data_IF_350690561645
#
_entry.id   IF_350690561645
#
_cell.length_a   1.000
_cell.length_b   1.000
_cell.length_c   1.000
_cell.angle_alpha   90.00
_cell.angle_beta   90.00
_cell.angle_gamma   90.00
#
_symmetry.space_group_name_H-M   'P 1'
#
loop_
_entity.id
_entity.type
_entity.pdbx_description
1 polymer ?
#
# COMPACT_ATOMS: atom_id res chain seq x y z
N UNK A 1 -12.45 16.92 -13.66
CA UNK A 1 -12.55 17.35 -12.46
C UNK A 1 -11.75 16.46 -11.61
N UNK A 2 -11.56 17.85 -10.83
CA UNK A 2 -10.59 17.66 -9.67
C UNK A 2 -11.22 15.89 -8.62
N UNK A 3 -10.75 14.95 -8.54
CA UNK A 3 -10.89 14.01 -7.74
C UNK A 3 -11.14 14.26 -6.03
N UNK A 4 -10.20 15.34 -5.46
CA UNK A 4 -10.34 15.40 -4.27
C UNK A 4 -12.07 16.49 -3.98
N UNK A 5 -12.40 16.87 -5.28
CA UNK A 5 -13.25 17.87 -5.30
C UNK A 5 -14.45 17.41 -5.24
N UNK A 6 -14.75 16.17 -6.08
CA UNK A 6 -15.84 14.95 -6.09
C UNK A 6 -15.80 14.31 -4.75
N UNK A 7 -14.73 14.14 -4.35
CA UNK A 7 -14.66 13.36 -2.57
C UNK A 7 -15.28 14.40 -1.42
N UNK A 8 -15.00 15.63 -1.27
CA UNK A 8 -15.65 16.20 -0.74
C UNK A 8 -16.91 16.17 -0.52
N UNK A 9 -18.02 16.04 -1.80
CA UNK A 9 -18.85 16.50 -2.33
C UNK A 9 -19.67 14.42 -1.61
N UNK A 10 -19.03 13.60 -1.56
CA UNK A 10 -19.03 12.42 -2.06
C UNK A 10 -19.00 11.61 0.00
N UNK A 11 -17.25 11.66 -0.06
CA UNK A 11 -17.22 10.93 1.84
C UNK A 11 -17.86 11.81 2.58
N UNK A 12 -18.54 12.94 2.71
CA UNK A 12 -19.41 13.15 3.35
C UNK A 12 -20.68 12.47 4.20
N UNK A 13 -21.02 11.95 2.74
CA UNK A 13 -22.53 11.45 2.26
C UNK A 13 -22.56 9.77 2.68
N UNK A 14 -21.06 9.17 2.32
CA UNK A 14 -21.01 7.58 2.33
C UNK A 14 -20.23 7.15 3.47
N UNK A 15 -19.31 8.54 4.55
CA UNK A 15 -19.26 8.47 5.94
C UNK A 15 -20.45 7.38 6.65
N UNK A 16 -21.58 8.31 7.28
CA UNK A 16 -22.15 8.04 8.22
C UNK A 16 -22.66 6.24 7.56
N UNK A 17 -22.36 5.70 6.85
CA UNK A 17 -23.11 3.89 6.20
C UNK A 17 -21.32 3.61 6.33
N UNK A 18 -20.14 3.72 6.65
CA UNK A 18 -18.76 3.18 6.16
C UNK A 18 -18.66 2.37 6.84
N UNK A 19 -19.36 1.90 8.38
CA UNK A 19 -19.00 0.73 8.87
C UNK A 19 -19.81 -0.40 8.75
N UNK A 20 -21.19 -0.09 8.32
CA UNK A 20 -22.02 -0.79 8.10
C UNK A 20 -21.64 -1.67 6.68
N UNK A 21 -20.97 -0.89 5.81
CA UNK A 21 -20.46 -1.28 4.53
C UNK A 21 -18.99 -2.25 4.67
N UNK A 22 -18.58 -1.77 5.60
CA UNK A 22 -16.93 -2.53 6.12
C UNK A 22 -17.64 -3.75 6.64
N UNK A 23 -18.50 -4.18 7.47
CA UNK A 23 -18.91 -5.22 7.95
C UNK A 23 -19.38 -5.83 6.74
N UNK A 24 -20.40 -5.73 5.94
CA UNK A 24 -21.13 -6.32 4.82
C UNK A 24 -20.07 -6.88 4.09
N UNK A 25 -19.01 -5.71 3.46
CA UNK A 25 -17.52 -6.49 3.01
C UNK A 25 -17.12 -7.99 4.07
N UNK A 26 -17.09 -7.73 5.08
CA UNK A 26 -16.75 -8.89 5.72
C UNK A 26 -17.19 -9.82 5.49
N UNK A 27 -18.67 -9.74 5.39
CA UNK A 27 -19.56 -10.78 5.69
C UNK A 27 -19.59 -11.69 4.38
N UNK A 28 -19.26 -11.23 3.55
CA UNK A 28 -19.07 -11.16 1.83
C UNK A 28 -17.44 -12.21 1.59
N UNK A 29 -16.45 -11.67 1.90
CA UNK A 29 -15.35 -12.48 2.05
C UNK A 29 -15.15 -13.63 2.86
N UNK A 30 -15.93 -13.66 3.76
CA UNK A 30 -16.73 -14.93 4.58
C UNK A 30 -17.00 -15.96 4.08
N UNK A 31 -18.17 -15.21 3.42
CA UNK A 31 -19.44 -16.12 2.34
C UNK A 31 -18.55 -16.81 1.32
N UNK A 32 -17.21 -16.83 0.79
CA UNK A 32 -16.13 -16.80 -0.06
C UNK A 32 -14.79 -17.99 0.34
N UNK A 33 -15.14 -17.83 1.60
CA UNK A 33 -13.86 -19.05 2.35
C UNK A 33 -12.68 -17.65 2.81
N UNK A 34 -12.76 -16.46 2.53
CA UNK A 34 -11.41 -15.79 2.99
C UNK A 34 -11.87 -15.35 4.27
N UNK A 35 -10.90 -15.89 5.08
CA UNK A 35 -10.35 -15.02 6.55
C UNK A 35 -9.43 -14.48 7.39
N UNK A 36 -8.56 -14.05 6.60
CA UNK A 36 -7.69 -13.52 6.53
C UNK A 36 -7.75 -12.54 5.15
N UNK A 37 -7.27 -10.85 5.63
CA UNK A 37 -7.14 -9.67 4.63
C UNK A 37 -5.76 -9.03 5.46
N UNK A 38 -5.65 -7.98 3.85
CA UNK A 38 -4.69 -6.58 3.88
C UNK A 38 -5.79 -5.77 3.35
N UNK A 39 -6.60 -4.70 4.07
CA UNK A 39 -7.00 -3.38 3.55
C UNK A 39 -6.18 -2.48 3.55
N UNK A 40 -6.45 -1.65 2.48
CA UNK A 40 -5.73 -0.52 2.59
C UNK A 40 -7.04 0.82 2.71
N UNK A 41 -6.81 1.37 3.78
CA UNK A 41 -7.34 2.48 4.53
C UNK A 41 -7.27 3.53 4.23
N UNK A 42 -8.29 4.95 3.41
CA UNK A 42 -7.58 6.08 3.00
C UNK A 42 -7.93 6.91 4.20
N UNK A 43 -6.44 7.61 4.51
CA UNK A 43 -6.21 8.49 5.14
C UNK A 43 -6.28 10.14 4.30
N UNK A 44 -7.47 11.15 4.16
CA UNK A 44 -7.28 11.98 3.21
C UNK A 44 -8.07 13.16 4.17
N UNK A 45 -7.83 14.03 3.32
CA UNK A 45 -8.22 15.49 3.95
C UNK A 45 -9.87 15.67 4.34
N UNK A 46 -10.28 15.55 3.51
CA UNK A 46 -12.08 15.17 4.02
C UNK A 46 -12.37 14.49 5.05
N UNK A 47 -12.25 12.96 4.61
CA UNK A 47 -12.32 12.09 5.64
C UNK A 47 -11.41 12.20 7.65
N UNK A 48 -10.50 12.51 7.25
CA UNK A 48 -9.53 12.52 8.04
C UNK A 48 -9.06 10.87 8.75
N UNK A 49 -9.82 10.81 9.80
CA UNK A 49 -9.60 9.51 10.47
C UNK A 49 -10.54 8.78 10.78
N UNK A 50 -11.76 9.46 10.54
CA UNK A 50 -13.41 8.47 10.42
C UNK A 50 -13.48 7.16 9.76
N UNK A 51 -12.89 6.84 8.34
CA UNK A 51 -12.78 5.90 7.89
C UNK A 51 -12.03 4.53 8.46
N UNK A 52 -11.24 5.26 8.82
CA UNK A 52 -10.00 4.30 9.65
C UNK A 52 -11.10 3.88 11.42
N UNK A 53 -11.69 4.73 12.00
CA UNK A 53 -12.46 4.73 13.10
C UNK A 53 -13.29 3.64 12.72
N UNK A 54 -14.38 3.78 12.00
CA UNK A 54 -15.59 2.59 11.27
C UNK A 54 -14.75 1.41 10.71
N UNK A 55 -13.58 1.75 10.06
CA UNK A 55 -13.04 0.28 9.87
C UNK A 55 -12.87 -0.19 10.89
N UNK A 56 -12.33 -0.32 11.72
CA UNK A 56 -11.69 -0.68 13.42
C UNK A 56 -12.97 -1.04 14.21
N UNK A 57 -13.97 -0.74 14.21
CA UNK A 57 -15.19 -0.56 15.33
C UNK A 57 -15.49 -1.86 13.98
N UNK A 58 -15.88 -1.96 13.11
CA UNK A 58 -16.34 -3.52 11.92
C UNK A 58 -15.08 -3.89 12.59
N UNK A 59 -14.28 -3.91 12.24
CA UNK A 59 -12.93 -5.33 12.61
C UNK A 59 -13.13 -6.13 14.02
N UNK A 60 -13.43 -4.99 15.38
CA UNK A 60 -13.98 -5.24 16.44
C UNK A 60 -14.91 -6.46 16.68
N UNK A 61 -15.73 -5.82 15.86
CA UNK A 61 -16.88 -7.16 16.19
C UNK A 61 -17.15 -8.57 15.16
N UNK A 62 -15.85 -8.47 15.02
CA UNK A 62 -15.23 -9.87 13.71
C UNK A 62 -13.69 -10.02 14.46
N UNK A 63 -13.17 -10.14 15.76
CA UNK A 63 -11.75 -10.53 15.91
C UNK A 63 -12.37 -11.94 15.75
N UNK A 64 -13.03 -12.75 16.53
CA UNK A 64 -13.24 -13.84 16.55
C UNK A 64 -13.03 -14.83 15.26
N UNK A 65 -13.23 -14.45 14.42
CA UNK A 65 -13.33 -14.83 12.80
C UNK A 65 -13.41 -14.42 11.71
N UNK A 66 -12.25 -13.28 11.66
CA UNK A 66 -11.73 -12.28 10.27
C UNK A 66 -10.65 -12.08 11.03
N UNK A 67 -9.64 -11.92 10.04
CA UNK A 67 -8.13 -11.31 10.75
C UNK A 67 -7.99 -9.98 9.45
N UNK A 68 -7.46 -9.06 9.74
CA UNK A 68 -7.14 -7.95 9.16
C UNK A 68 -6.44 -7.32 9.32
N UNK A 69 -5.07 -6.83 8.86
CA UNK A 69 -4.10 -5.73 9.11
C UNK A 69 -4.71 -4.51 7.87
N UNK A 70 -4.22 -3.59 8.38
CA UNK A 70 -4.42 -2.48 8.25
C UNK A 70 -3.28 -1.48 7.55
N UNK A 71 -3.76 -0.76 6.17
CA UNK A 71 -2.63 0.32 5.61
C UNK A 71 -3.47 1.17 5.88
N UNK A 72 -2.70 2.02 6.54
CA UNK A 72 -2.84 3.71 6.44
C UNK A 72 -2.35 3.68 4.85
N UNK A 73 -3.48 5.04 4.30
CA UNK A 73 -3.25 4.64 2.37
C UNK A 73 -3.48 6.00 1.89
N UNK A 74 -2.60 7.08 1.80
CA UNK A 74 -2.70 8.15 1.41
C UNK A 74 -2.84 8.34 -0.52
N UNK A 75 -4.17 8.28 -0.29
CA UNK A 75 -4.65 7.45 -1.80
C UNK A 75 -4.81 8.93 -3.13
N UNK A 76 -4.42 9.97 -2.38
CA UNK A 76 -4.62 11.29 -3.24
C UNK A 76 -2.48 11.53 -3.05
N UNK A 77 -1.58 10.31 -2.64
CA UNK A 77 -0.35 11.31 -2.69
C UNK A 77 -0.02 11.89 -1.12
N UNK A 78 1.17 11.11 -0.28
CA UNK A 78 1.65 11.88 0.94
C UNK A 78 1.92 13.25 1.04
N UNK A 79 2.35 13.70 -0.30
CA UNK A 79 2.96 15.39 -0.09
C UNK A 79 2.00 16.16 -0.49
N UNK A 80 1.34 15.63 -2.32
CA UNK A 80 0.20 16.12 -2.56
C UNK A 80 -0.98 16.59 -1.95
N UNK A 81 -1.33 15.41 -1.45
CA UNK A 81 -2.23 16.05 -0.30
C UNK A 81 -2.25 16.51 1.38
N UNK A 82 -0.59 16.32 1.23
CA UNK A 82 -0.06 16.73 2.90
C UNK A 82 -0.88 16.03 3.94
N UNK A 83 -1.02 14.89 4.05
CA UNK A 83 -1.12 14.18 4.88
C UNK A 83 -0.69 13.16 6.10
N UNK A 84 0.79 13.66 5.67
CA UNK A 84 2.01 13.41 6.67
C UNK A 84 1.45 13.29 8.42
N UNK A 85 1.16 14.19 8.95
CA UNK A 85 0.27 14.05 10.09
C UNK A 85 -0.22 13.34 10.28
N UNK A 86 -1.81 13.39 9.50
CA UNK A 86 -2.97 12.28 9.71
C UNK A 86 -2.20 10.76 9.37
N UNK A 87 -1.53 10.55 8.82
CA UNK A 87 -0.69 9.41 8.76
C UNK A 87 -0.12 8.88 10.26
N UNK A 88 0.88 9.60 10.49
CA UNK A 88 1.72 9.37 11.81
C UNK A 88 0.32 9.37 12.87
N UNK A 89 -0.80 10.17 12.75
CA UNK A 89 -1.66 9.39 13.85
C UNK A 89 -2.45 8.20 13.69
N UNK A 90 -2.90 7.77 11.90
CA UNK A 90 -3.30 6.43 12.16
C UNK A 90 -2.66 6.17 12.69
N UNK A 91 -1.03 6.14 12.11
CA UNK A 91 -0.06 4.75 13.15
C UNK A 91 -0.16 4.74 14.63
N UNK A 92 -0.69 5.26 15.56
CA UNK A 92 -0.70 5.66 16.46
C UNK A 92 -2.13 4.93 17.13
N UNK A 93 -2.64 5.13 16.17
CA UNK A 93 -4.48 4.14 16.30
C UNK A 93 -3.95 2.62 16.08
N UNK A 94 -2.89 2.19 16.19
CA UNK A 94 -2.41 0.90 15.79
C UNK A 94 -2.71 -0.42 14.83
N UNK A 95 -2.79 0.67 13.45
CA UNK A 95 -2.60 0.21 12.22
C UNK A 95 -0.66 -0.47 12.01
N UNK A 96 -1.00 -1.24 10.89
CA UNK A 96 0.25 -1.98 10.94
C UNK A 96 0.92 -1.54 9.86
N UNK A 97 0.54 -1.18 9.14
CA UNK A 97 1.34 -0.61 7.63
C UNK A 97 0.80 0.62 7.33
N UNK A 98 1.77 1.70 6.94
CA UNK A 98 2.32 2.76 6.55
C UNK A 98 2.32 2.66 4.54
N UNK A 99 1.55 3.27 4.38
CA UNK A 99 0.67 3.12 2.38
C UNK A 99 1.53 4.30 1.64
N UNK A 100 1.91 3.95 0.71
CA UNK A 100 2.00 5.20 -0.56
C UNK A 100 1.57 4.86 -1.88
N UNK A 101 1.20 6.06 -2.79
CA UNK A 101 1.04 5.45 -4.05
C UNK A 101 1.68 6.83 -4.82
N UNK A 102 2.38 5.40 -6.39
CA UNK A 102 2.96 6.81 -7.11
C UNK A 102 4.06 7.86 -6.75
N UNK A 103 4.82 7.57 -6.14
CA UNK A 103 5.85 8.45 -5.79
C UNK A 103 6.13 9.31 -6.57
N UNK A 104 6.06 9.30 -7.92
CA UNK A 104 6.25 10.26 -9.01
C UNK A 104 5.47 11.23 -9.51
N UNK A 105 4.20 10.33 -10.18
CA UNK A 105 3.06 10.65 -11.03
C UNK A 105 2.27 11.39 -9.93
N UNK A 106 1.91 10.96 -8.79
CA UNK A 106 0.65 11.28 -7.84
C UNK A 106 1.71 12.64 -6.96
N UNK A 107 2.67 12.65 -6.15
CA UNK A 107 3.43 13.45 -5.56
C UNK A 107 4.78 14.25 -5.73
N UNK A 108 4.94 13.96 -7.43
CA UNK A 108 5.69 14.52 -8.13
C UNK A 108 6.80 15.20 -7.70
N UNK A 109 7.49 13.74 -6.47
CA UNK A 109 8.75 14.01 -6.17
C UNK A 109 9.24 12.61 -5.43
N UNK A 110 9.49 11.74 -6.15
CA UNK A 110 9.52 10.65 -5.88
C UNK A 110 10.40 10.22 -5.09
N UNK A 111 11.88 10.59 -4.44
CA UNK A 111 12.64 10.16 -3.02
C UNK A 111 12.26 11.14 -2.21
N UNK A 112 11.27 12.00 -1.96
CA UNK A 112 11.03 12.78 -0.94
C UNK A 112 9.73 12.19 -0.43
N UNK A 113 8.97 11.56 -1.36
CA UNK A 113 7.50 10.90 -0.95
C UNK A 113 8.30 9.54 -0.22
N UNK A 114 9.04 8.97 -0.81
CA UNK A 114 9.49 7.77 -0.08
C UNK A 114 9.97 7.68 0.93
N UNK A 115 11.06 8.63 1.28
CA UNK A 115 11.40 9.07 2.53
C UNK A 115 10.59 9.60 3.82
N UNK A 116 9.47 10.14 3.18
CA UNK A 116 8.53 10.66 4.32
C UNK A 116 7.99 9.16 4.51
N UNK A 117 7.42 7.85 3.53
CA UNK A 117 6.66 7.22 4.02
C UNK A 117 7.72 6.22 4.46
N UNK A 118 8.79 5.83 4.51
CA UNK A 118 10.07 5.09 5.54
C UNK A 118 9.84 5.58 6.47
N UNK A 119 10.22 7.29 6.75
CA UNK A 119 10.57 7.85 7.83
C UNK A 119 8.89 7.47 9.26
N UNK A 120 8.34 7.17 8.35
CA UNK A 120 7.02 7.03 9.39
C UNK A 120 6.96 5.13 9.71
N UNK A 121 7.92 4.93 9.34
CA UNK A 121 7.83 3.34 9.00
C UNK A 121 8.87 3.20 10.06
N UNK A 122 10.03 3.68 10.27
CA UNK A 122 10.92 4.18 10.95
C UNK A 122 10.65 4.05 12.34
N UNK A 123 9.91 5.39 12.49
CA UNK A 123 9.28 6.19 13.37
C UNK A 123 8.83 5.15 14.75
N UNK A 124 7.64 4.03 13.59
CA UNK A 124 6.17 3.61 14.30
C UNK A 124 7.26 2.23 14.66
N UNK A 125 8.19 1.28 13.67
CA UNK A 125 8.66 0.34 13.33
C UNK A 125 7.86 -0.30 13.32
N UNK A 126 6.89 -0.49 12.04
CA UNK A 126 5.82 -0.85 11.45
C UNK A 126 6.44 -1.32 9.93
N UNK A 127 5.29 -1.74 9.23
CA UNK A 127 5.78 -2.29 7.98
C UNK A 127 4.92 -1.11 6.73
N UNK A 128 5.43 -1.32 5.45
CA UNK A 128 5.28 -0.60 4.51
C UNK A 128 4.34 -1.32 3.29
N UNK A 129 3.36 -0.44 2.69
CA UNK A 129 3.03 -1.40 1.19
C UNK A 129 2.17 -0.80 0.52
N UNK A 130 3.15 -0.15 -0.52
CA UNK A 130 2.20 0.85 -1.67
C UNK A 130 2.57 0.10 -2.88
N UNK A 131 1.17 0.78 -3.49
CA UNK A 131 0.62 0.97 -4.33
C UNK A 131 1.91 1.73 -5.59
N UNK A 132 2.10 0.39 -6.28
CA UNK A 132 2.74 1.62 -7.29
C UNK A 132 2.65 0.97 -8.47
N UNK A 133 1.91 1.73 -9.72
CA UNK A 133 1.26 1.72 -10.91
C UNK A 133 2.20 2.11 -11.57
N UNK A 134 3.16 2.71 -11.27
CA UNK A 134 4.21 3.50 -12.68
C UNK A 134 4.94 2.43 -13.22
N UNK A 135 4.81 2.23 -14.88
CA UNK A 135 5.13 1.83 -15.47
C UNK A 135 6.26 2.28 -16.42
N UNK A 136 6.41 3.13 -16.31
CA UNK A 136 7.91 4.54 -16.84
C UNK A 136 8.97 3.97 -16.16
N UNK A 137 10.08 4.56 -16.38
CA UNK A 137 11.35 4.19 -16.01
C UNK A 137 11.28 4.74 -14.82
N UNK A 138 10.56 5.85 -14.38
CA UNK A 138 10.04 6.30 -12.90
C UNK A 138 10.02 5.06 -12.03
N UNK A 139 8.42 4.37 -12.27
CA UNK A 139 8.85 2.77 -11.73
C UNK A 139 10.20 2.47 -11.68
N UNK A 140 10.60 1.51 -12.39
CA UNK A 140 11.90 1.39 -11.68
C UNK A 140 12.53 1.88 -11.01
N UNK A 141 12.77 3.10 -11.22
CA UNK A 141 13.55 3.92 -10.32
C UNK A 141 12.77 4.26 -9.24
N UNK A 142 12.21 3.97 -8.83
CA UNK A 142 10.91 4.09 -7.03
C UNK A 142 11.34 2.51 -6.83
N UNK A 143 11.44 1.54 -8.21
CA UNK A 143 11.47 0.20 -7.29
C UNK A 143 13.15 0.02 -6.90
N UNK A 144 14.26 0.70 -7.31
CA UNK A 144 15.59 0.48 -6.88
C UNK A 144 15.76 1.23 -5.89
N UNK A 145 15.50 2.40 -5.72
CA UNK A 145 15.15 3.53 -4.65
C UNK A 145 14.77 3.03 -3.44
N UNK A 146 13.80 1.94 -3.07
CA UNK A 146 13.06 1.66 -1.97
C UNK A 146 14.14 0.39 -1.99
N UNK A 147 14.49 -0.59 -2.78
CA UNK A 147 15.30 -1.71 -2.66
C UNK A 147 16.88 -1.24 -1.82
N UNK A 148 17.64 0.07 -2.06
CA UNK A 148 18.45 0.45 -1.84
C UNK A 148 18.21 1.36 -0.35
N UNK A 149 17.00 1.74 0.10
CA UNK A 149 16.28 2.41 1.17
C UNK A 149 16.38 1.12 2.24
N UNK A 150 15.89 -0.16 2.28
CA UNK A 150 16.01 -1.63 2.79
C UNK A 150 17.13 -1.99 2.76
N UNK A 151 17.75 -2.11 2.30
CA UNK A 151 19.75 -2.35 1.84
C UNK A 151 20.07 -1.23 3.23
N UNK A 152 20.46 -0.14 3.17
CA UNK A 152 20.77 0.87 4.15
C UNK A 152 20.20 0.53 5.51
N UNK A 153 18.62 0.19 5.69
CA UNK A 153 18.35 0.13 6.65
C UNK A 153 17.30 -1.01 7.39
N UNK A 154 18.10 -2.29 7.88
CA UNK A 154 17.82 -3.34 8.35
C UNK A 154 16.82 -3.70 9.17
N UNK A 155 15.93 -2.75 9.97
CA UNK A 155 14.66 -2.48 10.50
C UNK A 155 13.46 -2.55 9.30
N UNK A 156 13.84 -2.56 8.06
CA UNK A 156 12.51 -3.06 7.38
C UNK A 156 12.87 -4.28 6.54
N UNK A 157 13.92 -4.51 6.85
CA UNK A 157 14.08 -6.20 5.94
C UNK A 157 12.65 -6.97 6.55
N UNK A 158 11.98 -7.28 5.68
CA UNK A 158 10.94 -8.34 5.66
C UNK A 158 9.57 -7.70 6.04
N UNK A 159 9.29 -6.01 5.80
CA UNK A 159 8.38 -5.66 6.20
C UNK A 159 7.62 -4.64 5.13
N UNK A 160 8.32 -4.97 4.01
CA UNK A 160 7.73 -3.92 2.60
C UNK A 160 7.45 -4.77 1.74
N UNK A 161 5.88 -4.32 1.40
CA UNK A 161 5.53 -5.10 0.26
C UNK A 161 4.96 -3.92 -0.72
N UNK A 162 5.44 -4.53 -1.94
CA UNK A 162 5.00 -3.53 -3.50
C UNK A 162 3.59 -4.11 -4.05
N UNK A 163 2.59 -3.23 -3.79
CA UNK A 163 1.29 -3.70 -4.52
C UNK A 163 1.44 -3.10 -6.22
N UNK A 164 1.03 -4.22 -6.82
CA UNK A 164 1.14 -4.10 -8.26
C UNK A 164 2.72 -4.05 -9.02
N UNK A 165 3.24 -3.00 -8.46
CA UNK A 165 5.08 -3.05 -9.09
C UNK A 165 5.04 -3.62 -10.91
N UNK A 166 4.37 -2.66 -11.43
CA UNK A 166 3.91 -3.06 -13.04
C UNK A 166 5.47 -2.62 -13.96
N UNK A 167 6.19 -1.79 -12.61
CA UNK A 167 7.63 -1.72 -13.62
C UNK A 167 8.06 -2.91 -13.58
N UNK A 168 8.03 -3.98 -12.79
CA UNK A 168 8.99 -5.29 -13.26
C UNK A 168 8.34 -5.38 -14.65
N UNK A 169 7.23 -5.42 -15.30
CA UNK A 169 7.39 -5.83 -16.81
C UNK A 169 7.72 -5.18 -17.63
N UNK A 170 8.37 -4.21 -17.32
CA UNK A 170 8.90 -3.51 -18.41
C UNK A 170 10.60 -3.54 -18.33
N UNK A 171 11.20 -4.34 -17.40
CA UNK A 171 12.70 -4.61 -17.02
C UNK A 171 12.71 -5.58 -18.33
N UNK A 172 13.85 -5.48 -19.02
CA UNK A 172 14.93 -6.70 -20.37
C UNK A 172 14.94 -8.10 -18.62
N UNK A 173 15.36 -9.59 -19.01
CA UNK A 173 15.28 -10.31 -18.56
C UNK A 173 16.37 -10.37 -17.98
N UNK A 174 17.99 -9.55 -17.86
CA UNK A 174 18.94 -9.55 -17.18
C UNK A 174 18.43 -9.05 -15.68
N UNK A 175 17.69 -7.48 -16.13
CA UNK A 175 17.53 -6.41 -15.02
C UNK A 175 16.36 -7.18 -13.93
N UNK A 176 15.68 -7.77 -14.48
CA UNK A 176 14.47 -8.41 -13.89
C UNK A 176 15.54 -9.18 -13.01
N UNK A 177 16.28 -10.34 -13.61
CA UNK A 177 16.93 -11.29 -12.54
C UNK A 177 17.29 -10.34 -11.14
N UNK A 178 17.99 -9.37 -11.91
CA UNK A 178 18.98 -8.75 -10.78
C UNK A 178 17.94 -7.80 -9.82
N UNK A 179 17.33 -7.25 -10.07
CA UNK A 179 15.72 -6.63 -9.61
C UNK A 179 15.40 -7.88 -8.55
N UNK A 180 15.02 -8.67 -8.85
CA UNK A 180 14.48 -9.65 -8.08
C UNK A 180 15.46 -10.55 -7.10
N UNK A 181 16.89 -10.58 -7.24
CA UNK A 181 17.34 -11.55 -6.60
C UNK A 181 17.84 -9.66 -5.38
N UNK A 182 18.09 -9.16 -5.59
CA UNK A 182 18.49 -7.80 -4.83
C UNK A 182 16.65 -7.90 -3.38
N UNK A 183 15.46 -7.81 -4.28
CA UNK A 183 13.79 -8.00 -3.31
C UNK A 183 14.04 -9.35 -2.81
N UNK A 184 14.38 -10.17 -3.08
CA UNK A 184 14.61 -11.30 -2.43
C UNK A 184 15.47 -11.83 -1.54
N UNK A 185 16.33 -10.76 -1.55
CA UNK A 185 17.80 -11.00 -0.21
C UNK A 185 17.33 -9.67 0.57
N UNK A 186 16.22 -8.68 0.16
CA UNK A 186 15.55 -8.45 1.06
C UNK A 186 14.21 -8.91 1.86
N UNK A 187 13.61 -9.49 1.48
CA UNK A 187 12.40 -10.00 2.44
C UNK A 187 11.34 -9.22 1.79
N UNK A 188 11.41 -8.16 0.66
CA UNK A 188 10.67 -7.38 -0.57
C UNK A 188 8.93 -8.63 -0.65
N UNK A 189 8.43 -8.62 -0.38
CA UNK A 189 7.17 -8.91 -0.90
C UNK A 189 6.32 -8.22 -2.13
N UNK A 190 5.68 -9.37 -2.81
CA UNK A 190 4.81 -8.34 -4.10
C UNK A 190 3.33 -8.84 -3.62
N UNK A 191 2.52 -7.85 -4.03
CA UNK A 191 0.87 -7.93 -4.04
C UNK A 191 1.00 -7.66 -5.06
N UNK A 192 0.36 -9.02 -6.13
CA UNK A 192 -0.16 -9.08 -7.67
C UNK A 192 -1.23 -9.21 -7.88
N UNK A 193 -2.24 -8.13 -7.91
CA UNK A 193 -3.42 -8.81 -9.05
C UNK A 193 -3.47 -9.38 -10.40
N UNK A 194 -3.55 -10.86 -10.59
CA UNK A 194 -3.50 -10.88 -12.15
C UNK A 194 -4.57 -10.51 -13.13
N UNK A 195 -3.96 -9.15 -13.47
CA UNK A 195 -5.24 -8.35 -14.47
C UNK A 195 -5.34 -9.48 -15.71
N UNK A 196 -6.68 -9.34 -15.83
CA UNK A 196 -7.22 -9.95 -17.02
C UNK A 196 -6.69 -9.56 -18.22
N UNK A 197 -5.73 -9.14 -18.82
CA UNK A 197 -4.93 -8.40 -19.99
C UNK A 197 -3.27 -8.45 -20.15
N UNK A 198 -3.12 -7.30 -21.21
CA UNK A 198 -1.71 -7.41 -21.67
C UNK A 198 -0.28 -7.23 -20.30
N UNK A 199 -0.78 -6.83 -19.27
CA UNK A 199 0.26 -7.04 -18.24
C UNK A 199 0.45 -7.77 -17.29
N UNK A 200 1.10 -8.81 -18.21
CA UNK A 200 1.46 -10.34 -17.21
C UNK A 200 2.37 -9.96 -16.14
N UNK A 201 2.30 -9.95 -15.11
CA UNK A 201 3.10 -10.27 -14.23
C UNK A 201 4.00 -11.61 -14.40
N UNK A 202 5.48 -11.25 -14.30
CA UNK A 202 6.29 -12.34 -14.23
C UNK A 202 6.87 -13.44 -13.19
N UNK A 203 5.16 -13.15 -12.47
CA UNK A 203 5.29 -14.32 -11.74
C UNK A 203 6.11 -15.71 -11.67
N UNK A 204 6.41 -17.01 -12.76
CA UNK A 204 7.38 -17.57 -13.29
C UNK A 204 8.96 -17.14 -12.42
N UNK A 205 9.27 -16.14 -13.01
CA UNK A 205 10.39 -15.60 -12.96
C UNK A 205 11.07 -15.25 -11.73
N UNK A 206 10.24 -14.59 -11.17
CA UNK A 206 9.82 -13.77 -9.82
C UNK A 206 9.88 -15.31 -8.68
N UNK A 207 9.17 -16.32 -8.97
CA UNK A 207 9.16 -17.79 -8.00
C UNK A 207 10.79 -18.35 -8.21
N UNK A 208 11.25 -18.86 -9.43
CA UNK A 208 12.37 -19.29 -9.76
C UNK A 208 13.86 -18.88 -8.64
N UNK A 209 13.21 -17.22 -8.67
CA UNK A 209 14.86 -16.64 -7.57
C UNK A 209 14.18 -16.24 -5.95
N UNK A 210 13.46 -16.98 -5.82
CA UNK A 210 12.35 -17.36 -4.09
C UNK A 210 11.97 -15.84 -3.58
N UNK A 211 11.81 -14.86 -4.72
CA UNK A 211 10.62 -13.94 -4.62
C UNK A 211 9.47 -14.04 -3.98
N UNK A 212 8.77 -15.23 -4.27
CA UNK A 212 7.50 -15.44 -4.36
C UNK A 212 7.42 -16.68 -3.20
#
# INVERSE_FOLDING_TARGET
>A
MDMIALEQTLIPKLLPTSQQRAENLIALLQSKGSTVARSHCNIDPVSGLKSLEHLQRALENHQADFSCEIVAFPQHGLLHSKVDGLMREAMQMGVQYVGGLDPTNVDGAMEASLDAMFQIALDTGKGVDIHLHETSPAGVAAINYMIATVEKNPALRGKVTLSHAFALTTLNPNELAETATRLAAQQITLASTVPIGGLMMPLPQLSEKGYL
#
